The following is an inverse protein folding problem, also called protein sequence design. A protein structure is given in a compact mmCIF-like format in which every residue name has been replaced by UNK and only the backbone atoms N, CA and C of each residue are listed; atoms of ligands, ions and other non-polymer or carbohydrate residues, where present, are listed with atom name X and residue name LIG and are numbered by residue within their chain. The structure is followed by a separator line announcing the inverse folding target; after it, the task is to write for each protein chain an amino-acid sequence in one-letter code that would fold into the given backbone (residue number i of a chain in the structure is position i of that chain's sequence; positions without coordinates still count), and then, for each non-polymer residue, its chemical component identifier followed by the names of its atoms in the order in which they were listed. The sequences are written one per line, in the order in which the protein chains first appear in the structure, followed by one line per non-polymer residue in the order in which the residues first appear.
data_IF_888490383026
#
_entry.id   IF_888490383026
#
_cell.length_a   1.000
_cell.length_b   1.000
_cell.length_c   1.000
_cell.angle_alpha   90.00
_cell.angle_beta   90.00
_cell.angle_gamma   90.00
#
_symmetry.space_group_name_H-M   'P 1'
#
loop_
_entity.id
_entity.type
_entity.pdbx_description
1 polymer ?
#
# COMPACT_ATOMS: atom_id res chain seq x y z
N UNK A 1 -2.39 -16.24 59.49
CA UNK A 1 -3.15 -15.77 57.81
C UNK A 1 -1.60 -14.87 57.72
N UNK A 2 -1.07 -15.15 56.61
CA UNK A 2 -0.22 -14.52 55.76
C UNK A 2 -0.54 -14.17 53.94
N UNK A 3 -1.42 -13.56 54.07
CA UNK A 3 -1.97 -13.30 52.96
C UNK A 3 -0.59 -12.91 51.78
N UNK A 4 0.09 -13.37 50.75
CA UNK A 4 1.27 -12.90 49.99
C UNK A 4 0.62 -12.48 49.18
N UNK A 5 1.51 -11.27 48.90
CA UNK A 5 0.75 -9.99 47.96
C UNK A 5 1.00 -11.05 46.91
N UNK A 6 0.30 -11.75 46.06
CA UNK A 6 1.08 -11.41 44.64
C UNK A 6 1.49 -10.51 43.92
N UNK A 7 2.65 -10.35 43.57
CA UNK A 7 3.29 -8.91 42.72
C UNK A 7 2.78 -9.45 41.74
N UNK A 8 1.72 -8.82 41.06
CA UNK A 8 1.01 -8.46 39.05
C UNK A 8 2.15 -8.08 38.77
N UNK A 9 2.71 -8.78 37.52
CA UNK A 9 3.42 -8.53 36.91
C UNK A 9 2.87 -7.55 35.92
N UNK A 10 3.92 -6.36 35.85
CA UNK A 10 3.47 -5.36 34.44
C UNK A 10 4.36 -5.21 33.62
N UNK A 11 3.76 -5.13 32.63
CA UNK A 11 4.98 -4.91 31.39
C UNK A 11 4.98 -3.18 30.83
N UNK A 12 5.82 -3.50 30.24
CA UNK A 12 5.65 -1.73 29.20
C UNK A 12 5.13 -2.37 27.98
N UNK A 13 4.46 -1.19 27.52
CA UNK A 13 3.70 -1.90 26.28
C UNK A 13 3.95 -0.33 25.53
N UNK A 14 4.71 -0.65 23.73
CA UNK A 14 4.74 0.19 23.11
C UNK A 14 3.31 0.15 22.16
N UNK A 15 2.56 1.43 21.82
CA UNK A 15 1.75 1.91 21.11
C UNK A 15 2.27 2.42 19.62
N UNK A 16 1.92 1.63 18.40
CA UNK A 16 2.11 2.10 17.51
C UNK A 16 0.95 2.39 16.56
N UNK A 17 0.74 3.39 15.62
CA UNK A 17 -0.32 3.71 15.20
C UNK A 17 -0.27 3.16 13.62
N UNK A 18 -1.44 2.20 13.32
CA UNK A 18 -1.36 1.35 11.93
C UNK A 18 -2.23 2.41 10.61
N UNK A 19 -1.54 2.32 9.95
CA UNK A 19 -1.58 3.40 8.12
C UNK A 19 -3.07 2.86 7.82
N UNK A 20 -3.90 2.95 7.11
CA UNK A 20 -4.69 2.69 6.19
C UNK A 20 -4.63 1.36 5.34
N UNK A 21 -3.08 1.44 5.02
CA UNK A 21 -2.50 0.45 3.77
C UNK A 21 -1.77 -0.43 5.02
N UNK A 22 -2.15 -0.75 6.00
CA UNK A 22 -2.35 -1.63 6.92
C UNK A 22 -0.95 -1.96 8.20
N UNK A 23 -0.08 -0.60 7.14
CA UNK A 23 1.58 -0.31 8.04
C UNK A 23 1.65 0.03 9.14
N UNK A 24 2.41 -0.53 10.12
CA UNK A 24 2.58 -0.04 11.27
C UNK A 24 3.15 1.33 11.51
N UNK A 25 3.62 2.08 12.31
CA UNK A 25 4.76 2.95 12.44
C UNK A 25 6.13 2.40 13.23
N UNK A 26 7.24 3.53 12.12
CA UNK A 26 8.11 2.84 12.79
C UNK A 26 8.84 2.84 14.31
N UNK A 27 7.96 4.12 15.18
CA UNK A 27 8.90 4.36 16.23
C UNK A 27 7.27 4.30 16.75
N UNK A 28 6.96 3.82 18.21
CA UNK A 28 5.35 3.90 19.02
C UNK A 28 5.76 5.80 18.74
N UNK A 29 4.40 5.61 19.34
CA UNK A 29 3.85 7.43 19.40
C UNK A 29 3.02 7.55 20.45
N UNK A 30 3.19 6.15 21.65
CA UNK A 30 3.00 6.12 22.93
C UNK A 30 3.34 5.03 23.87
N UNK A 31 3.82 5.20 25.04
CA UNK A 31 4.08 4.08 25.88
C UNK A 31 3.45 3.72 27.08
N UNK A 32 2.98 2.46 27.70
CA UNK A 32 2.26 2.53 28.78
C UNK A 32 2.70 1.25 29.83
N UNK A 33 2.34 1.19 30.58
CA UNK A 33 2.51 0.31 31.75
C UNK A 33 1.20 -0.48 32.33
N UNK A 34 1.53 -1.88 31.64
CA UNK A 34 -0.14 -2.64 32.46
C UNK A 34 0.74 -4.48 32.42
N UNK A 35 -0.57 -5.10 32.66
CA UNK A 35 -0.40 -6.87 32.52
C UNK A 35 -0.59 -6.80 31.26
N UNK A 36 -0.42 -8.49 31.00
CA UNK A 36 -0.95 -9.51 30.01
C UNK A 36 -2.69 -9.22 29.73
N UNK A 37 -3.10 -9.01 30.67
CA UNK A 37 -4.87 -9.24 30.82
C UNK A 37 -4.96 -8.03 30.55
N UNK A 38 -4.84 -7.05 30.95
CA UNK A 38 -5.72 -5.88 30.92
C UNK A 38 -5.05 -4.63 29.91
N UNK A 39 -3.51 -4.90 29.38
CA UNK A 39 -3.48 -4.13 28.43
C UNK A 39 -4.07 -3.00 27.16
N UNK A 40 -4.94 -4.11 26.95
CA UNK A 40 -6.14 -3.58 25.80
C UNK A 40 -7.27 -2.28 26.21
N UNK A 41 -7.69 -3.32 27.60
CA UNK A 41 -8.55 -2.61 28.13
C UNK A 41 -8.14 -1.15 28.89
N UNK A 42 -7.01 -1.00 29.21
CA UNK A 42 -6.24 -0.31 30.03
C UNK A 42 -5.89 1.01 29.20
N UNK A 43 -5.36 0.57 27.38
CA UNK A 43 -5.14 1.38 26.28
C UNK A 43 -6.67 2.18 25.96
N UNK A 44 -7.16 1.16 25.49
CA UNK A 44 -8.63 1.86 25.17
C UNK A 44 -9.38 2.57 26.24
N UNK A 45 -9.59 2.40 27.40
CA UNK A 45 -10.33 3.51 28.51
C UNK A 45 -9.48 4.35 28.91
N UNK A 46 -7.94 4.36 28.98
CA UNK A 46 -7.41 5.07 30.11
C UNK A 46 -6.16 6.19 29.14
N UNK A 47 -5.52 5.50 28.08
CA UNK A 47 -4.50 5.74 27.28
C UNK A 47 -5.05 6.46 25.91
N UNK A 48 -5.96 5.82 25.32
CA UNK A 48 -6.36 6.73 24.17
C UNK A 48 -7.48 7.50 24.27
N UNK A 49 -7.98 8.03 25.50
CA UNK A 49 -8.83 9.28 26.28
C UNK A 49 -8.17 10.30 25.89
N UNK A 50 -6.44 10.22 25.96
CA UNK A 50 -5.48 11.41 25.83
C UNK A 50 -5.05 11.83 24.66
N UNK A 51 -5.62 11.18 23.66
CA UNK A 51 -5.07 10.96 22.43
C UNK A 51 -6.25 12.51 21.70
N UNK A 52 -5.39 13.14 20.80
CA UNK A 52 -6.53 14.38 19.95
C UNK A 52 -7.55 12.95 18.84
N UNK A 53 -8.53 13.84 19.13
CA UNK A 53 -10.12 13.45 18.73
C UNK A 53 -9.65 12.60 17.25
N UNK A 54 -8.71 13.30 16.59
CA UNK A 54 -8.49 13.00 14.57
C UNK A 54 -7.28 12.08 15.03
N UNK A 55 -6.70 11.44 16.15
CA UNK A 55 -6.01 10.12 16.61
C UNK A 55 -6.67 9.18 16.89
N UNK A 56 -8.00 9.28 17.64
CA UNK A 56 -8.73 8.20 18.66
C UNK A 56 -9.70 7.44 17.70
N UNK A 57 -9.66 7.83 16.48
CA UNK A 57 -9.91 6.98 15.22
C UNK A 57 -9.26 5.73 14.58
N UNK A 58 -8.10 6.25 14.41
CA UNK A 58 -7.29 5.05 14.00
C UNK A 58 -7.04 3.83 15.15
N UNK A 59 -6.83 3.02 14.15
CA UNK A 59 -6.29 1.89 14.32
C UNK A 59 -4.58 1.68 15.04
N UNK A 60 -4.13 1.06 16.10
CA UNK A 60 -3.61 1.14 16.69
C UNK A 60 -3.11 -0.64 16.84
N UNK A 61 -1.24 -0.74 16.93
CA UNK A 61 -0.71 -1.96 17.24
C UNK A 61 -0.10 -1.93 18.58
N UNK A 62 -0.31 -2.62 19.95
CA UNK A 62 0.21 -2.77 21.12
C UNK A 62 1.31 -3.96 21.11
N UNK A 63 2.70 -3.46 21.13
CA UNK A 63 3.12 -4.85 21.22
C UNK A 63 4.11 -4.52 22.99
N UNK A 64 4.23 -5.15 23.57
CA UNK A 64 5.41 -5.41 24.57
C UNK A 64 6.96 -4.84 24.43
N UNK A 65 7.74 -3.91 25.19
CA UNK A 65 8.70 -3.82 25.05
C UNK A 65 9.81 -4.43 24.70
N UNK A 66 9.33 -5.15 25.45
CA UNK A 66 10.29 -6.56 25.57
C UNK A 66 10.28 -7.96 24.48
N UNK A 67 9.38 -8.04 23.79
CA UNK A 67 9.64 -8.67 22.63
C UNK A 67 10.14 -8.07 21.37
N UNK A 68 10.09 -8.96 20.11
CA UNK A 68 10.61 -8.01 18.51
C UNK A 68 9.50 -7.35 18.77
N UNK A 69 10.29 -5.76 18.43
CA UNK A 69 9.82 -4.71 17.71
C UNK A 69 10.04 -4.39 16.36
N UNK A 70 10.44 -5.85 15.90
CA UNK A 70 10.64 -5.98 13.84
C UNK A 70 9.15 -5.96 13.30
N UNK A 71 9.12 -5.07 12.31
CA UNK A 71 8.13 -5.12 11.64
C UNK A 71 8.00 -6.33 10.82
N UNK A 72 6.89 -7.24 10.41
CA UNK A 72 6.93 -8.73 9.77
C UNK A 72 7.63 -7.92 8.70
N UNK A 73 8.59 -8.06 8.04
CA UNK A 73 9.34 -7.84 6.68
C UNK A 73 8.27 -7.64 5.88
N UNK A 74 8.62 -6.29 5.33
CA UNK A 74 7.01 -6.34 4.01
C UNK A 74 7.73 -7.00 3.19
N UNK A 75 6.77 -7.68 2.89
CA UNK A 75 6.17 -8.88 1.46
C UNK A 75 6.38 -8.07 0.73
N UNK A 76 6.87 -6.99 -0.07
CA UNK A 76 7.17 -6.47 -1.03
C UNK A 76 7.20 -7.59 -1.86
N UNK A 77 5.75 -7.98 -2.73
CA UNK A 77 5.89 -8.96 -4.10
C UNK A 77 6.78 -8.53 -4.95
N UNK A 78 8.30 -8.69 -4.38
CA UNK A 78 9.30 -8.91 -5.17
C UNK A 78 9.06 -8.78 -6.99
N UNK A 79 8.47 -9.83 -7.21
CA UNK A 79 7.87 -10.00 -8.50
C UNK A 79 6.81 -8.85 -9.03
N UNK A 80 5.92 -8.69 -8.30
CA UNK A 80 4.93 -7.47 -8.96
C UNK A 80 5.66 -6.68 -8.51
N UNK A 81 6.50 -5.58 -7.84
CA UNK A 81 7.62 -4.64 -8.26
C UNK A 81 8.08 -4.76 -9.48
N UNK A 82 8.99 -5.84 -9.84
CA UNK A 82 9.91 -5.85 -10.77
C UNK A 82 9.01 -5.99 -11.92
N UNK A 83 7.67 -6.69 -11.95
CA UNK A 83 6.63 -6.58 -12.98
C UNK A 83 6.44 -5.18 -13.79
N UNK A 84 6.10 -4.36 -12.52
CA UNK A 84 5.34 -2.69 -12.81
C UNK A 84 6.77 -2.37 -13.00
N UNK A 85 7.84 -2.38 -12.95
CA UNK A 85 8.65 -1.63 -13.40
C UNK A 85 8.80 -1.95 -14.87
N UNK A 86 9.02 -2.97 -15.13
CA UNK A 86 9.56 -4.04 -16.30
C UNK A 86 8.00 -3.36 -17.46
N UNK A 87 7.08 -3.64 -16.90
CA UNK A 87 5.49 -3.20 -17.56
C UNK A 87 6.01 -1.66 -17.99
N UNK A 88 6.33 -0.95 -17.17
CA UNK A 88 7.02 0.73 -17.79
C UNK A 88 7.27 1.08 -18.56
N UNK A 89 9.06 0.03 -18.51
CA UNK A 89 9.72 0.11 -19.25
C UNK A 89 9.28 -0.43 -20.88
N UNK A 90 8.64 -0.87 -21.13
CA UNK A 90 7.54 -2.04 -22.26
C UNK A 90 7.20 -0.86 -22.56
N UNK A 91 5.97 -0.08 -22.32
CA UNK A 91 5.37 0.90 -22.64
C UNK A 91 5.86 1.87 -22.72
N UNK A 92 7.04 2.36 -22.13
CA UNK A 92 7.76 3.58 -22.69
C UNK A 92 8.43 3.35 -23.69
N UNK A 93 8.91 1.99 -24.23
CA UNK A 93 9.84 1.90 -25.65
C UNK A 93 8.48 2.18 -26.46
N UNK A 94 7.12 1.62 -26.65
CA UNK A 94 6.22 1.47 -27.72
C UNK A 94 5.91 2.98 -27.75
N UNK A 95 6.39 4.28 -26.91
CA UNK A 95 6.13 5.55 -26.52
C UNK A 95 6.64 5.98 -27.89
N UNK A 96 8.23 5.40 -27.05
CA UNK A 96 9.16 5.95 -28.29
C UNK A 96 9.25 5.32 -29.77
N UNK A 97 9.00 4.14 -29.83
CA UNK A 97 8.85 3.52 -31.16
C UNK A 97 7.75 4.02 -31.57
N UNK A 98 7.02 4.60 -31.47
CA UNK A 98 5.06 4.97 -32.54
C UNK A 98 5.88 6.45 -32.58
N UNK A 99 6.84 7.28 -31.64
CA UNK A 99 7.24 8.59 -32.12
C UNK A 99 6.13 9.23 -31.13
N UNK A 100 5.32 8.84 -30.22
CA UNK A 100 4.08 9.46 -29.54
C UNK A 100 5.13 10.68 -28.55
N UNK A 101 4.34 11.94 -29.29
CA UNK A 101 4.77 13.21 -27.82
C UNK A 101 3.74 13.78 -27.64
N UNK A 102 4.02 14.75 -26.59
CA UNK A 102 3.29 15.22 -26.13
C UNK A 102 3.35 17.11 -25.45
N UNK A 103 3.01 17.82 -25.63
CA UNK A 103 2.99 19.10 -25.00
C UNK A 103 3.66 19.19 -23.50
N UNK A 104 2.38 18.28 -22.44
CA UNK A 104 2.69 17.77 -21.53
C UNK A 104 3.16 16.47 -20.69
N UNK A 105 3.35 16.32 -19.68
CA UNK A 105 4.10 14.84 -18.99
C UNK A 105 2.92 13.51 -19.15
N UNK A 106 3.26 12.58 -19.59
CA UNK A 106 2.36 11.70 -20.32
C UNK A 106 2.73 10.36 -19.14
N UNK A 107 1.78 10.15 -18.72
CA UNK A 107 1.55 8.78 -18.02
C UNK A 107 1.22 7.53 -18.46
N UNK A 108 1.07 6.42 -18.15
CA UNK A 108 0.45 5.21 -18.99
C UNK A 108 -0.64 4.28 -18.37
N UNK A 109 -1.48 4.36 -18.56
CA UNK A 109 -2.77 3.52 -17.80
C UNK A 109 -3.60 2.65 -19.14
N UNK A 110 -4.50 1.82 -18.34
CA UNK A 110 -5.01 0.80 -18.96
C UNK A 110 -6.55 1.61 -18.59
N UNK A 111 -7.23 1.91 -20.05
CA UNK A 111 -8.28 3.12 -20.05
C UNK A 111 -9.89 2.32 -20.79
N UNK A 112 -10.64 2.66 -20.31
CA UNK A 112 -12.04 1.81 -20.80
C UNK A 112 -12.89 3.47 -21.59
N UNK A 113 -13.51 3.73 -22.32
CA UNK A 113 -13.28 5.04 -23.45
C UNK A 113 -14.23 4.83 -24.74
N UNK A 114 -14.97 5.91 -24.79
CA UNK A 114 -16.03 5.95 -25.98
C UNK A 114 -15.58 5.65 -27.16
N UNK A 115 -14.19 6.43 -27.76
CA UNK A 115 -13.34 6.38 -28.60
C UNK A 115 -12.63 5.04 -28.93
N UNK A 116 -12.49 4.25 -27.97
CA UNK A 116 -12.07 3.01 -28.35
C UNK A 116 -13.13 1.85 -28.71
N UNK A 117 -14.43 2.49 -28.65
CA UNK A 117 -15.55 1.32 -29.09
C UNK A 117 -16.18 0.82 -27.45
N UNK A 118 -15.99 1.37 -26.36
CA UNK A 118 -15.92 0.54 -25.12
C UNK A 118 -15.48 -0.73 -25.25
N UNK A 119 -13.91 -0.53 -25.33
CA UNK A 119 -12.74 -1.12 -25.28
C UNK A 119 -11.83 -1.30 -24.31
N UNK A 120 -11.18 -2.13 -23.79
CA UNK A 120 -10.26 -1.61 -23.07
C UNK A 120 -8.50 -1.69 -23.83
N UNK A 121 -7.85 -0.52 -23.61
CA UNK A 121 -7.07 -0.25 -24.07
C UNK A 121 -5.41 0.17 -23.24
N UNK A 122 -4.60 0.10 -23.52
CA UNK A 122 -3.03 0.40 -22.46
C UNK A 122 -2.90 2.00 -23.64
N UNK A 123 -3.01 2.97 -22.76
CA UNK A 123 -2.93 3.93 -23.53
C UNK A 123 -2.14 5.25 -22.78
N UNK A 124 -1.37 6.08 -23.52
CA UNK A 124 -0.74 7.64 -23.14
C UNK A 124 -1.72 7.93 -22.90
N UNK A 125 -1.49 8.67 -21.41
CA UNK A 125 -2.45 9.83 -21.09
C UNK A 125 -1.73 11.03 -20.18
N UNK A 126 -2.31 12.16 -20.55
CA UNK A 126 -2.19 12.95 -19.97
C UNK A 126 -1.66 13.30 -18.24
N UNK A 127 -0.71 13.78 -17.45
CA UNK A 127 -0.37 13.50 -16.49
C UNK A 127 -1.16 14.45 -16.04
N UNK A 128 -2.07 13.94 -14.90
CA UNK A 128 -2.83 15.22 -13.59
C UNK A 128 -4.04 15.07 -14.07
N UNK A 129 -4.25 15.22 -15.56
CA UNK A 129 -5.68 15.18 -16.92
C UNK A 129 -6.33 14.07 -16.62
N UNK A 130 -5.82 13.10 -16.70
CA UNK A 130 -6.41 11.80 -17.41
C UNK A 130 -6.53 11.71 -19.07
N UNK A 131 -6.48 12.73 -20.02
CA UNK A 131 -6.89 12.82 -21.03
C UNK A 131 -5.84 11.93 -21.82
N UNK A 132 -7.00 11.46 -22.58
CA UNK A 132 -6.34 10.58 -23.73
C UNK A 132 -5.30 11.44 -24.74
N UNK A 133 -4.05 10.65 -25.00
CA UNK A 133 -2.91 10.86 -25.94
C UNK A 133 -2.69 10.07 -27.05
N UNK A 134 -2.79 9.01 -26.77
CA UNK A 134 -2.45 8.08 -27.87
C UNK A 134 -2.84 6.15 -27.47
N UNK A 135 -2.85 5.27 -28.13
CA UNK A 135 -3.31 3.96 -27.74
C UNK A 135 -1.81 3.45 -28.29
N UNK A 136 -1.17 2.21 -26.81
CA UNK A 136 0.23 1.71 -26.87
C UNK A 136 -0.49 0.52 -27.30
N UNK A 137 -1.65 -0.45 -26.86
CA UNK A 137 -2.19 -1.63 -27.21
C UNK A 137 -2.90 -1.74 -28.08
N UNK A 138 -3.33 -3.04 -28.83
CA UNK A 138 -4.44 -3.62 -29.49
C UNK A 138 -5.53 -3.17 -28.49
N UNK A 139 -6.54 -3.31 -29.31
CA UNK A 139 -8.03 -3.26 -27.66
C UNK A 139 -8.25 -4.66 -27.64
N UNK A 140 -9.20 -4.54 -26.47
CA UNK A 140 -9.50 -5.95 -25.69
C UNK A 140 -11.11 -5.50 -25.03
N UNK A 141 -11.74 -7.04 -25.40
CA UNK A 141 -13.07 -6.88 -24.45
C UNK A 141 -12.66 -6.97 -23.12
N UNK A 142 -11.71 -7.55 -22.47
CA UNK A 142 -11.93 -7.68 -20.86
C UNK A 142 -10.50 -6.98 -20.37
N UNK A 143 -10.25 -6.86 -19.26
CA UNK A 143 -9.02 -6.35 -17.96
C UNK A 143 -8.04 -7.62 -18.49
N UNK A 144 -8.30 -8.68 -18.45
CA UNK A 144 -7.19 -10.08 -18.29
C UNK A 144 -7.33 -10.08 -20.13
N UNK A 145 -7.27 -9.90 -20.61
CA UNK A 145 -6.91 -9.98 -22.16
C UNK A 145 -5.65 -8.77 -22.08
N UNK A 146 -6.37 -7.47 -21.88
CA UNK A 146 -5.17 -7.00 -21.82
C UNK A 146 -3.61 -6.64 -20.86
N UNK A 147 -3.90 -7.18 -19.88
CA UNK A 147 -3.19 -8.20 -18.84
C UNK A 147 -2.15 -8.90 -19.31
N UNK A 148 -3.00 -9.85 -19.90
CA UNK A 148 -2.21 -11.27 -20.65
C UNK A 148 -1.17 -10.51 -21.67
N UNK A 149 -1.90 -9.72 -22.93
CA UNK A 149 -1.05 -8.71 -23.54
C UNK A 149 0.13 -8.31 -23.14
N UNK A 150 0.14 -7.36 -21.86
CA UNK A 150 1.32 -7.04 -21.48
C UNK A 150 2.35 -7.96 -20.55
N UNK A 151 1.88 -8.77 -20.14
CA UNK A 151 2.55 -9.70 -19.48
C UNK A 151 3.17 -10.60 -20.36
N UNK A 152 2.91 -10.91 -21.83
CA UNK A 152 3.40 -11.27 -22.83
C UNK A 152 4.74 -10.70 -22.96
N UNK A 153 4.27 -9.15 -23.36
CA UNK A 153 5.72 -8.03 -23.99
C UNK A 153 6.72 -8.27 -22.63
N UNK A 154 6.73 -8.27 -21.28
CA UNK A 154 7.12 -8.25 -20.11
C UNK A 154 8.10 -9.20 -20.65
N UNK A 155 7.53 -10.23 -20.66
CA UNK A 155 8.31 -12.35 -20.65
C UNK A 155 9.28 -12.21 -21.77
N UNK A 156 8.89 -11.36 -23.53
CA UNK A 156 9.66 -11.34 -24.14
C UNK A 156 10.90 -10.33 -23.94
N UNK A 157 10.53 -9.49 -23.15
CA UNK A 157 11.82 -8.43 -23.20
C UNK A 157 12.83 -8.62 -22.24
N UNK A 158 12.92 -9.42 -21.42
CA UNK A 158 14.16 -9.98 -20.85
C UNK A 158 15.03 -10.56 -21.58
#
# INVERSE_FOLDING_TARGET
GIQSKEKVLTFNWNVYKVFKNGKRAKAPIHTFEATEEDHISYFEQEVKKNFSESFKGNKFELLRADKSQARPAEAINEEEEKFLKEKNRVLGRIIKNKNITHSKRMATALIYYAESGWRWQWAAIEAGTGKYVAGLSPQFKTTGEANEWIQTLVSTSV
#
